data_IF_349323359092
#
_entry.id   IF_349323359092
#
_cell.length_a   1.000
_cell.length_b   1.000
_cell.length_c   1.000
_cell.angle_alpha   90.00
_cell.angle_beta   90.00
_cell.angle_gamma   90.00
#
_symmetry.space_group_name_H-M   'P 1'
#
loop_
_entity.id
_entity.type
_entity.pdbx_description
1 polymer ?
#
# COMPACT_ATOMS: atom_id res chain seq x y z
N UNK A 1 -7.99 -8.19 13.49
CA UNK A 1 -7.12 -7.34 12.15
C UNK A 1 -7.92 -6.71 11.04
N UNK A 2 -8.92 -7.51 10.56
CA UNK A 2 -9.42 -6.94 9.12
C UNK A 2 -10.02 -5.34 9.18
N UNK A 3 -11.07 -5.19 10.26
CA UNK A 3 -11.85 -3.91 10.87
C UNK A 3 -10.43 -2.81 11.43
N UNK A 4 -9.57 -3.25 11.82
CA UNK A 4 -8.15 -2.39 12.09
C UNK A 4 -7.68 -1.72 10.93
N UNK A 5 -7.32 -2.97 10.06
CA UNK A 5 -6.89 -2.25 8.85
C UNK A 5 -7.99 -1.17 7.85
N UNK A 6 -9.34 -1.46 7.80
CA UNK A 6 -9.89 -0.85 7.26
C UNK A 6 -10.34 0.62 8.34
N UNK A 7 -10.06 0.74 9.53
CA UNK A 7 -9.94 1.81 10.32
C UNK A 7 -8.55 2.27 10.18
N UNK A 8 -8.04 1.81 10.39
CA UNK A 8 -6.07 2.68 9.72
C UNK A 8 -6.35 3.38 8.34
N UNK A 9 -6.86 2.74 7.70
CA UNK A 9 -7.02 3.45 5.89
C UNK A 9 -8.03 4.80 6.33
N UNK A 10 -8.87 4.83 7.02
CA UNK A 10 -9.84 5.60 7.22
C UNK A 10 -9.30 6.86 8.44
N UNK A 11 -8.52 6.27 8.82
CA UNK A 11 -8.23 7.68 10.72
C UNK A 11 -6.94 8.52 9.63
N UNK A 12 -6.05 7.80 8.54
CA UNK A 12 -5.39 8.51 7.91
C UNK A 12 -6.16 9.23 6.52
N UNK A 13 -7.38 9.05 6.56
CA UNK A 13 -8.13 9.71 5.39
C UNK A 13 -8.29 9.10 3.76
N UNK A 14 -7.74 7.73 3.86
CA UNK A 14 -7.78 7.04 3.01
C UNK A 14 -9.50 6.21 2.74
N UNK A 15 -9.69 5.90 1.61
CA UNK A 15 -11.01 4.71 1.45
C UNK A 15 -10.84 3.80 1.41
N UNK A 16 -11.29 2.47 1.77
CA UNK A 16 -11.55 0.85 1.56
C UNK A 16 -12.96 0.78 0.62
N UNK A 17 -12.50 -0.48 0.14
CA UNK A 17 -13.90 -1.40 -0.54
C UNK A 17 -14.12 -2.41 0.64
N UNK A 18 -15.23 -3.24 0.43
CA UNK A 18 -15.31 -4.63 1.49
C UNK A 18 -14.11 -5.35 0.84
N UNK A 19 -13.88 -6.34 1.76
CA UNK A 19 -13.24 -7.36 2.26
C UNK A 19 -13.39 -8.57 0.97
N UNK A 20 -13.05 -9.16 0.13
CA UNK A 20 -13.28 -10.74 -0.48
C UNK A 20 -12.44 -11.21 -0.65
N UNK A 21 -12.67 -12.75 -0.33
CA UNK A 21 -12.34 -13.92 -0.51
C UNK A 21 -11.31 -13.85 -1.65
N UNK A 22 -10.12 -14.67 -1.55
CA UNK A 22 -9.62 -15.18 -3.24
C UNK A 22 -8.86 -16.36 -3.19
N UNK A 23 -8.63 -17.00 -4.29
CA UNK A 23 -8.49 -18.45 -4.21
C UNK A 23 -7.45 -18.19 -5.31
N UNK A 24 -6.09 -18.86 -5.19
CA UNK A 24 -5.17 -19.39 -5.73
C UNK A 24 -5.58 -19.57 -7.05
N UNK A 25 -6.40 -20.60 -7.38
CA UNK A 25 -6.99 -20.16 -8.81
C UNK A 25 -8.37 -20.96 -8.19
N UNK A 26 -9.12 -20.80 -9.45
CA UNK A 26 -10.78 -20.85 -9.92
C UNK A 26 -11.13 -22.21 -9.61
N UNK A 27 -11.78 -22.28 -8.36
CA UNK A 27 -12.59 -23.84 -7.76
C UNK A 27 -11.78 -24.09 -6.46
N UNK A 28 -10.93 -23.40 -5.90
CA UNK A 28 -10.08 -23.52 -4.89
C UNK A 28 -10.87 -23.05 -3.88
N UNK A 29 -10.29 -23.68 -2.55
CA UNK A 29 -10.66 -22.96 -1.24
C UNK A 29 -10.04 -21.30 -0.95
N UNK A 30 -10.31 -20.33 -0.88
CA UNK A 30 -9.86 -19.46 -0.39
C UNK A 30 -8.92 -19.10 0.41
N UNK A 31 -7.02 -19.10 -0.37
CA UNK A 31 -6.56 -18.77 1.02
C UNK A 31 -5.46 -17.49 1.57
N UNK A 32 -7.27 -16.53 1.09
CA UNK A 32 -6.45 -15.59 1.73
C UNK A 32 -7.79 -13.86 1.06
N UNK A 33 -7.92 -13.14 1.65
CA UNK A 33 -8.55 -11.88 1.62
C UNK A 33 -8.15 -10.92 1.03
N UNK A 34 -8.57 -9.86 0.60
CA UNK A 34 -7.69 -8.57 0.18
C UNK A 34 -9.21 -7.82 0.22
N UNK A 35 -8.51 -6.23 0.21
CA UNK A 35 -9.61 -5.41 0.08
C UNK A 35 -8.88 -4.32 -0.82
N UNK A 36 -9.36 -3.45 -2.11
CA UNK A 36 -8.88 -2.00 -2.24
C UNK A 36 -9.37 -1.31 -1.55
N UNK A 37 -8.01 -0.14 -1.55
CA UNK A 37 -7.86 1.20 -0.98
C UNK A 37 -7.34 2.26 -1.59
N UNK A 38 -7.64 3.51 -1.47
CA UNK A 38 -7.36 4.40 -2.06
C UNK A 38 -7.36 6.04 -1.29
N UNK A 39 -6.04 6.92 -1.22
CA UNK A 39 -5.42 7.78 -0.72
C UNK A 39 -6.12 8.87 -1.39
N UNK A 40 -7.05 9.57 -1.97
CA UNK A 40 -7.10 10.70 -3.13
C UNK A 40 -6.54 10.89 -4.21
N UNK A 41 -5.88 11.43 -4.36
CA UNK A 41 -4.88 11.24 -5.45
C UNK A 41 -2.99 11.19 -5.60
N UNK A 42 -2.84 10.63 -4.07
CA UNK A 42 -1.72 10.70 -3.44
C UNK A 42 -1.15 9.03 -4.32
N UNK A 43 -2.15 7.95 -3.68
CA UNK A 43 -1.82 6.68 -3.84
C UNK A 43 -3.30 5.51 -3.81
N UNK A 44 -3.42 4.62 -4.67
CA UNK A 44 -4.23 3.39 -3.59
C UNK A 44 -3.46 1.78 -4.31
N UNK A 45 -4.18 0.98 -4.12
CA UNK A 45 -3.59 -0.12 -4.55
C UNK A 45 -4.63 -1.54 -3.33
N UNK A 46 -4.57 -2.34 -2.89
CA UNK A 46 -4.71 -3.50 -2.33
C UNK A 46 -4.16 -4.21 -1.08
N UNK A 47 -5.12 -4.23 0.13
CA UNK A 47 -4.04 -5.08 1.14
C UNK A 47 -4.75 -6.64 0.94
N UNK A 48 -3.50 -7.47 0.86
CA UNK A 48 -3.96 -8.84 0.43
C UNK A 48 -3.79 -9.32 1.81
N UNK A 49 -4.39 -10.17 2.71
CA UNK A 49 -3.96 -11.15 4.26
C UNK A 49 -4.26 -12.32 3.81
N UNK A 50 -3.52 -13.55 4.31
CA UNK A 50 -3.61 -14.74 4.40
C UNK A 50 -3.80 -15.08 5.08
N UNK A 51 -4.49 -16.11 5.40
CA UNK A 51 -5.23 -17.17 6.37
C UNK A 51 -4.28 -17.57 7.50
N UNK A 52 -2.78 -17.38 6.83
CA UNK A 52 -1.53 -17.75 8.22
C UNK A 52 -1.35 -16.23 8.80
N UNK A 53 -1.70 -15.05 8.17
CA UNK A 53 -1.88 -13.66 9.24
C UNK A 53 -0.54 -13.22 8.41
N UNK A 54 0.01 -13.36 7.52
CA UNK A 54 0.78 -12.66 6.42
C UNK A 54 0.21 -11.51 5.81
N UNK A 55 0.71 -9.88 5.79
CA UNK A 55 0.20 -9.00 5.09
C UNK A 55 0.87 -8.62 3.85
N UNK A 56 0.18 -8.46 3.01
CA UNK A 56 0.95 -7.67 1.68
C UNK A 56 0.02 -6.74 1.21
N UNK A 57 0.65 -5.18 0.88
CA UNK A 57 0.22 -4.47 0.63
C UNK A 57 0.98 -3.52 -1.29
N UNK A 58 -0.02 -3.71 -1.73
CA UNK A 58 0.10 -3.09 -3.47
C UNK A 58 0.12 -1.51 -2.79
N UNK A 59 1.24 -0.90 -3.31
CA UNK A 59 0.83 0.38 -3.42
C UNK A 59 1.29 1.12 -4.81
N UNK A 60 0.37 1.86 -5.59
CA UNK A 60 0.56 2.31 -7.05
C UNK A 60 0.48 3.76 -7.10
N UNK A 61 1.35 4.32 -7.22
CA UNK A 61 1.25 5.82 -7.59
C UNK A 61 1.40 6.34 -9.01
N UNK A 62 0.58 7.48 -9.43
CA UNK A 62 0.88 8.07 -10.75
C UNK A 62 2.31 8.92 -10.27
N UNK A 63 2.51 9.58 -9.20
CA UNK A 63 3.81 10.12 -9.03
C UNK A 63 5.07 9.81 -9.02
N UNK A 64 5.34 8.53 -8.91
CA UNK A 64 6.30 7.64 -8.68
C UNK A 64 6.38 6.72 -9.75
N UNK A 65 7.63 7.35 -11.07
CA UNK A 65 7.36 6.74 -12.17
C UNK A 65 8.24 5.89 -12.36
N UNK A 66 9.50 5.18 -11.46
CA UNK A 66 9.61 3.69 -11.04
C UNK A 66 10.07 3.70 -9.37
N UNK A 67 9.39 3.10 -8.79
CA UNK A 67 9.51 2.60 -7.42
C UNK A 67 11.09 2.23 -7.06
N UNK A 68 11.86 1.39 -7.97
CA UNK A 68 12.91 0.89 -8.04
C UNK A 68 14.00 1.99 -7.76
N UNK A 69 13.93 3.20 -7.91
CA UNK A 69 14.55 4.19 -8.05
C UNK A 69 14.58 4.92 -7.15
N UNK A 70 13.61 4.58 -6.03
CA UNK A 70 13.65 5.17 -4.62
C UNK A 70 13.37 4.36 -3.50
N UNK A 71 13.31 2.99 -3.43
CA UNK A 71 13.43 1.91 -2.36
C UNK A 71 14.60 3.05 -1.58
N UNK A 72 15.94 3.11 -1.78
CA UNK A 72 16.63 3.58 -0.81
C UNK A 72 16.09 4.27 -0.11
N UNK A 73 15.33 5.63 -0.70
CA UNK A 73 14.88 6.93 0.10
C UNK A 73 13.71 6.15 1.28
N UNK A 74 13.16 4.95 0.99
CA UNK A 74 12.08 4.87 1.84
C UNK A 74 12.36 4.04 3.10
N UNK A 75 11.85 4.91 4.01
CA UNK A 75 11.85 4.33 5.73
C UNK A 75 10.62 3.59 6.28
N UNK A 76 10.68 1.92 5.59
CA UNK A 76 9.04 1.15 5.66
C UNK A 76 9.64 1.04 6.76
N UNK A 77 8.18 0.31 7.84
CA UNK A 77 8.63 -0.76 8.42
C UNK A 77 8.47 -2.37 8.41
N UNK A 78 8.07 -2.01 7.22
CA UNK A 78 7.55 -3.34 6.65
C UNK A 78 8.98 -3.69 5.75
N UNK A 79 8.90 -4.56 4.84
CA UNK A 79 9.69 -5.42 3.81
C UNK A 79 9.38 -5.11 2.72
N UNK A 80 10.46 -4.47 1.45
CA UNK A 80 10.13 -4.43 -0.01
C UNK A 80 10.12 -5.99 -0.85
N UNK A 81 8.84 -6.36 -1.03
CA UNK A 81 9.11 -7.95 -1.86
C UNK A 81 9.25 -8.17 -3.22
N UNK A 82 8.82 -6.81 -4.32
CA UNK A 82 8.62 -6.42 -5.22
C UNK A 82 8.78 -5.16 -5.86
N UNK A 83 9.24 -4.63 -7.09
CA UNK A 83 8.72 -3.28 -7.27
C UNK A 83 9.06 -3.17 -8.74
N UNK A 84 7.83 -2.03 -9.30
CA UNK A 84 8.24 -2.15 -10.88
C UNK A 84 7.79 -1.26 -11.63
N UNK A 85 8.41 0.30 -12.02
CA UNK A 85 7.53 1.14 -12.45
C UNK A 85 6.54 1.58 -11.63
N UNK A 86 5.10 2.34 -11.66
CA UNK A 86 4.52 3.04 -10.62
C UNK A 86 4.20 2.07 -9.36
N UNK A 87 4.48 0.76 -8.99
CA UNK A 87 3.72 0.01 -8.80
C UNK A 87 4.81 -0.78 -7.35
N UNK A 88 4.54 -0.83 -6.25
CA UNK A 88 5.32 -2.14 -5.40
C UNK A 88 4.62 -2.79 -4.44
N UNK A 89 5.49 -3.37 -3.62
CA UNK A 89 4.68 -4.56 -3.38
C UNK A 89 5.57 -4.74 -1.83
N UNK A 90 5.04 -4.45 -0.53
CA UNK A 90 5.75 -4.59 0.87
C UNK A 90 4.59 -5.48 1.53
N UNK A 91 5.77 -6.50 2.38
CA UNK A 91 5.44 -7.45 3.68
C UNK A 91 5.55 -6.64 4.07
N UNK A 92 4.03 -6.12 5.14
CA UNK A 92 4.22 -5.63 6.28
C UNK A 92 4.42 -7.06 7.98
N UNK A 93 4.70 -6.61 8.98
CA UNK A 93 5.26 -7.80 9.97
C UNK A 93 3.73 -6.99 11.02
N UNK A 94 3.40 -6.44 11.16
CA UNK A 94 2.16 -5.54 12.15
C UNK A 94 1.37 -4.50 11.55
N UNK A 95 0.28 -4.41 12.29
CA UNK A 95 -0.60 -3.27 12.24
C UNK A 95 0.04 -1.86 12.36
N UNK A 96 0.88 -1.84 13.41
CA UNK A 96 1.47 -0.91 13.91
C UNK A 96 2.23 0.05 12.61
N UNK A 97 3.30 -1.27 12.06
CA UNK A 97 4.01 -0.97 10.99
C UNK A 97 3.51 -0.62 9.91
N UNK A 98 2.10 -1.39 8.94
CA UNK A 98 1.17 -0.42 8.43
C UNK A 98 0.75 0.99 8.20
N UNK A 99 0.44 1.39 9.35
CA UNK A 99 0.06 2.59 9.84
C UNK A 99 1.24 3.64 9.66
N UNK A 100 2.27 3.57 9.83
CA UNK A 100 3.34 3.87 10.16
C UNK A 100 4.01 4.25 8.54
N UNK A 101 3.42 3.52 8.15
CA UNK A 101 4.37 3.11 6.28
C UNK A 101 3.08 3.42 5.57
N UNK A 102 1.44 3.57 6.15
CA UNK A 102 0.61 4.66 4.84
C UNK A 102 1.18 5.99 5.07
N UNK A 103 1.43 6.33 6.51
CA UNK A 103 1.53 7.85 7.13
C UNK A 103 2.92 8.12 6.55
N UNK A 104 3.83 7.39 6.20
CA UNK A 104 5.10 7.86 5.43
C UNK A 104 5.15 8.16 3.98
N UNK A 105 4.50 6.97 3.13
CA UNK A 105 4.15 7.15 1.86
C UNK A 105 3.20 8.14 1.89
N UNK A 106 2.36 8.88 2.36
CA UNK A 106 1.30 9.79 2.59
C UNK A 106 2.35 10.91 1.82
N UNK A 107 2.73 10.97 2.76
CA UNK A 107 4.19 12.17 3.11
C UNK A 107 5.37 12.23 1.83
N UNK A 108 5.85 11.37 1.66
CA UNK A 108 6.66 11.05 0.62
C UNK A 108 5.91 11.37 -0.73
N UNK A 109 5.28 10.63 -0.94
CA UNK A 109 4.43 10.84 -2.51
C UNK A 109 4.08 12.94 -2.60
N UNK A 110 3.67 13.39 -1.51
CA UNK A 110 3.13 14.74 -1.35
C UNK A 110 4.50 15.77 -1.81
N UNK A 111 5.56 14.95 -1.32
CA UNK A 111 6.93 15.87 -1.02
C UNK A 111 7.35 15.79 -2.78
N UNK A 112 7.21 14.36 -3.37
CA UNK A 112 7.57 14.17 -5.09
C UNK A 112 6.94 15.47 -5.67
N UNK A 113 5.67 15.32 -5.63
CA UNK A 113 4.26 16.28 -5.98
C UNK A 113 4.91 17.74 -6.03
N UNK A 114 5.52 17.99 -4.76
CA UNK A 114 5.58 19.33 -4.63
C UNK A 114 6.92 19.76 -5.19
N UNK A 115 8.25 18.74 -5.17
CA UNK A 115 9.17 19.22 -5.70
C UNK A 115 9.21 19.08 -7.56
N UNK A 116 8.32 18.27 -7.89
CA UNK A 116 7.84 18.51 -9.33
C UNK A 116 7.21 19.65 -9.90
N UNK A 117 6.15 20.22 -9.26
CA UNK A 117 5.48 21.54 -9.39
C UNK A 117 6.91 22.83 -9.35
N UNK A 118 8.00 22.89 -8.19
CA UNK A 118 9.10 23.68 -8.40
C UNK A 118 9.67 23.88 -9.53
N UNK A 119 9.77 22.56 -10.19
CA UNK A 119 10.41 22.38 -11.61
C UNK A 119 10.19 23.14 -12.54
N UNK A 120 8.81 23.10 -12.36
CA UNK A 120 8.00 23.57 -13.65
C UNK A 120 7.49 24.97 -13.19
N UNK A 121 7.74 25.83 -12.34
CA UNK A 121 7.68 27.16 -12.26
C UNK A 121 8.93 27.91 -12.50
#
# INVERSE_FOLDING_TARGET
MSEEIKKIIQDIGGKSEEWISVSERPGKDPFAKELNYSFSDYFWGKVHVRNEGEIYVLVISKDVFNWKDRIKDLKLSGEVVDAAGGLIWIQEFDIQGLKRDFEFLKTFIENIRKQKQQKTS
#
